data_IF_110886909409
#
_entry.id   IF_110886909409
#
_cell.length_a   1.000
_cell.length_b   1.000
_cell.length_c   1.000
_cell.angle_alpha   90.00
_cell.angle_beta   90.00
_cell.angle_gamma   90.00
#
_symmetry.space_group_name_H-M   'P 1'
#
loop_
_entity.id
_entity.type
_entity.pdbx_description
1 polymer ?
#
# COMPACT_ATOMS: atom_id res chain seq x y z
N UNK A 1 -23.52 -42.89 -17.74
CA UNK A 1 -23.02 -41.62 -17.39
C UNK A 1 -22.95 -41.21 -18.98
N UNK A 2 -24.13 -40.48 -19.10
CA UNK A 2 -24.30 -39.64 -20.48
C UNK A 2 -23.32 -39.00 -20.89
N UNK A 3 -22.45 -39.26 -22.49
CA UNK A 3 -21.44 -38.37 -22.69
C UNK A 3 -21.96 -37.09 -22.97
N UNK A 4 -22.78 -36.45 -22.49
CA UNK A 4 -23.16 -34.81 -22.26
C UNK A 4 -22.82 -34.82 -20.86
N UNK A 5 -22.93 -35.27 -20.06
CA UNK A 5 -22.32 -35.06 -18.90
C UNK A 5 -21.16 -35.14 -18.51
N UNK A 6 -20.66 -36.03 -19.13
CA UNK A 6 -19.19 -35.27 -19.26
C UNK A 6 -18.39 -34.49 -19.89
N UNK A 7 -19.08 -33.74 -20.83
CA UNK A 7 -18.75 -32.77 -21.65
C UNK A 7 -18.99 -31.13 -21.16
N UNK A 8 -20.15 -31.30 -20.17
CA UNK A 8 -20.47 -29.93 -18.68
C UNK A 8 -19.41 -29.87 -18.10
N UNK A 9 -18.87 -31.29 -17.53
CA UNK A 9 -18.11 -31.41 -16.61
C UNK A 9 -16.85 -30.93 -17.02
N UNK A 10 -15.81 -31.31 -18.01
CA UNK A 10 -14.93 -30.98 -18.60
C UNK A 10 -15.02 -29.30 -18.49
N UNK A 11 -15.96 -29.01 -18.97
CA UNK A 11 -16.29 -27.10 -19.23
C UNK A 11 -16.02 -26.46 -17.84
N UNK A 12 -16.93 -26.91 -16.71
CA UNK A 12 -16.78 -26.59 -15.30
C UNK A 12 -15.52 -26.47 -14.72
N UNK A 13 -14.67 -27.63 -15.33
CA UNK A 13 -13.59 -27.92 -14.53
C UNK A 13 -12.72 -27.04 -15.19
N UNK A 14 -12.37 -26.85 -16.62
CA UNK A 14 -12.02 -25.92 -17.29
C UNK A 14 -11.96 -24.65 -17.10
N UNK A 15 -13.05 -24.28 -16.91
CA UNK A 15 -13.59 -22.85 -16.38
C UNK A 15 -13.36 -22.75 -14.89
N UNK A 16 -12.73 -23.42 -14.22
CA UNK A 16 -12.65 -23.60 -12.71
C UNK A 16 -10.87 -23.21 -12.63
N UNK A 17 -10.23 -24.08 -13.53
CA UNK A 17 -8.93 -24.31 -13.58
C UNK A 17 -8.49 -22.51 -14.19
N UNK A 18 -9.18 -21.90 -15.50
CA UNK A 18 -8.53 -20.49 -15.57
C UNK A 18 -9.03 -19.77 -14.65
N UNK A 19 -9.81 -20.00 -13.99
CA UNK A 19 -10.63 -18.48 -13.08
C UNK A 19 -9.94 -18.62 -11.82
N UNK A 20 -8.93 -20.04 -11.69
CA UNK A 20 -7.89 -19.95 -10.24
C UNK A 20 -6.17 -19.49 -10.76
N UNK A 21 -5.98 -19.71 -11.88
CA UNK A 21 -4.99 -19.05 -12.62
C UNK A 21 -5.03 -17.29 -12.36
N UNK A 22 -6.22 -16.64 -13.07
CA UNK A 22 -5.91 -15.24 -12.97
C UNK A 22 -5.93 -14.45 -12.05
N UNK A 23 -6.45 -15.17 -10.73
CA UNK A 23 -6.67 -14.18 -9.47
C UNK A 23 -4.87 -14.59 -8.83
N UNK A 24 -4.01 -15.19 -8.79
CA UNK A 24 -2.79 -15.61 -8.05
C UNK A 24 -1.87 -13.91 -8.14
N UNK A 25 -1.58 -13.83 -9.63
CA UNK A 25 -0.72 -12.27 -9.85
C UNK A 25 -1.56 -11.57 -8.89
N UNK A 26 -2.92 -10.91 -9.06
CA UNK A 26 -2.98 -9.37 -8.63
C UNK A 26 -2.91 -9.69 -6.98
N UNK A 27 -3.35 -11.33 -6.29
CA UNK A 27 -3.08 -11.13 -5.03
C UNK A 27 -1.55 -10.96 -4.67
N UNK A 28 -0.67 -11.48 -5.57
CA UNK A 28 0.97 -11.46 -5.21
C UNK A 28 1.44 -9.85 -5.63
N UNK A 29 0.44 -9.20 -6.14
CA UNK A 29 0.97 -7.90 -6.63
C UNK A 29 0.47 -6.97 -5.23
N UNK A 30 -0.80 -7.17 -4.71
CA UNK A 30 -1.22 -6.32 -3.79
C UNK A 30 -0.50 -6.89 -2.53
N UNK A 31 0.16 -7.96 -2.20
CA UNK A 31 1.54 -8.37 -1.34
C UNK A 31 2.69 -7.81 -1.18
N UNK A 32 3.07 -7.70 -2.43
CA UNK A 32 4.45 -7.16 -2.85
C UNK A 32 4.27 -5.54 -3.06
N UNK A 33 3.31 -4.54 -3.13
CA UNK A 33 2.74 -3.20 -2.47
C UNK A 33 3.00 -3.14 -1.48
N UNK A 34 2.19 -3.81 -0.86
CA UNK A 34 2.09 -3.40 0.97
C UNK A 34 3.61 -3.81 1.45
N UNK A 35 4.42 -4.88 1.31
CA UNK A 35 5.88 -5.23 1.90
C UNK A 35 6.43 -3.65 1.21
N UNK A 36 6.48 -3.62 0.06
CA UNK A 36 7.49 -2.50 -0.69
C UNK A 36 7.19 -1.07 0.23
N UNK A 37 5.79 -0.83 0.46
CA UNK A 37 5.40 0.27 1.30
C UNK A 37 6.28 0.14 2.85
N UNK A 38 5.72 -0.80 3.33
CA UNK A 38 6.55 -1.23 4.89
C UNK A 38 7.95 -0.99 4.75
N UNK A 39 8.55 -1.61 3.76
CA UNK A 39 10.46 -1.49 3.59
C UNK A 39 10.57 -0.07 3.34
N UNK A 40 9.71 1.03 2.71
CA UNK A 40 10.12 1.93 2.43
C UNK A 40 9.58 3.47 3.39
N UNK A 41 8.78 2.90 4.10
CA UNK A 41 8.12 3.64 5.43
C UNK A 41 8.98 3.29 6.29
N UNK A 42 9.93 2.23 6.84
CA UNK A 42 11.05 2.04 7.58
C UNK A 42 12.31 3.09 7.18
N UNK A 43 12.95 2.63 5.79
CA UNK A 43 13.66 3.79 5.59
C UNK A 43 13.49 5.03 5.54
N UNK A 44 12.45 5.95 5.39
CA UNK A 44 11.36 6.89 5.80
C UNK A 44 11.92 7.05 7.84
N UNK A 45 11.34 6.28 8.15
CA UNK A 45 12.03 6.61 9.67
C UNK A 45 13.50 6.65 10.38
N UNK A 46 14.11 5.62 9.51
CA UNK A 46 15.74 5.51 9.84
C UNK A 46 16.21 6.50 9.72
N UNK A 47 16.29 7.32 7.74
CA UNK A 47 16.58 8.50 7.73
C UNK A 47 16.31 9.91 8.77
N UNK A 48 14.97 9.86 8.63
CA UNK A 48 14.43 10.81 9.61
C UNK A 48 15.05 11.16 11.12
N UNK A 49 14.77 9.54 11.41
CA UNK A 49 15.19 9.46 13.27
C UNK A 49 16.96 9.63 12.92
N UNK A 50 17.80 9.16 12.63
CA UNK A 50 18.96 9.48 12.30
C UNK A 50 19.68 11.67 12.14
N UNK A 51 19.14 12.16 10.89
CA UNK A 51 18.72 13.68 11.19
C UNK A 51 17.86 14.31 12.96
N UNK A 52 16.89 13.64 12.94
CA UNK A 52 16.79 14.10 14.08
C UNK A 52 17.46 14.22 15.47
N UNK A 53 18.13 12.96 15.47
CA UNK A 53 19.14 12.51 16.64
C UNK A 53 20.32 13.59 16.51
N UNK A 54 21.13 13.58 15.76
CA UNK A 54 21.92 14.67 14.75
C UNK A 54 21.75 16.09 15.27
N UNK A 55 20.77 16.47 15.17
CA UNK A 55 19.93 17.40 15.50
C UNK A 55 19.61 17.76 17.17
N UNK A 56 19.28 16.73 17.92
CA UNK A 56 18.93 17.09 18.99
C UNK A 56 20.20 16.69 20.35
N UNK A 57 21.25 15.98 19.67
CA UNK A 57 22.59 15.98 20.13
C UNK A 57 23.64 17.05 19.94
N UNK A 58 23.38 17.48 18.55
CA UNK A 58 24.27 18.77 18.77
C UNK A 58 23.47 19.73 19.13
N UNK A 59 22.28 20.15 19.22
CA UNK A 59 21.54 21.35 20.13
C UNK A 59 21.61 21.24 21.30
N UNK A 60 21.99 20.06 21.76
CA UNK A 60 22.13 19.93 23.49
C UNK A 60 23.54 20.23 24.02
N UNK A 61 24.20 20.32 23.08
CA UNK A 61 25.89 19.73 23.53
C UNK A 61 26.53 21.36 23.30
N UNK A 62 25.42 22.21 22.27
CA UNK A 62 25.98 23.21 22.12
C UNK A 62 26.49 24.51 23.48
N UNK A 63 27.43 24.99 23.51
CA UNK A 63 27.75 25.74 24.66
C UNK A 63 27.35 27.00 24.54
N UNK A 64 25.92 27.71 24.96
CA UNK A 64 25.53 28.66 24.86
C UNK A 64 26.40 30.28 24.74
N UNK A 65 27.74 30.25 25.05
CA UNK A 65 28.46 31.26 24.73
C UNK A 65 29.70 31.01 23.27
N UNK A 66 28.80 29.89 22.36
CA UNK A 66 29.05 29.65 21.29
C UNK A 66 28.31 29.89 20.06
N UNK A 67 28.68 30.35 18.80
CA UNK A 67 27.70 30.98 17.81
C UNK A 67 26.43 29.58 17.50
N UNK A 68 25.60 29.85 17.74
CA UNK A 68 24.52 28.81 17.89
C UNK A 68 24.29 28.24 16.40
N UNK A 69 24.88 27.43 16.05
CA UNK A 69 24.97 26.68 14.44
C UNK A 69 23.28 26.14 14.70
N UNK A 70 22.59 26.14 15.35
CA UNK A 70 21.28 26.01 15.06
C UNK A 70 20.59 27.06 15.81
N UNK A 71 19.49 27.08 15.16
CA UNK A 71 18.42 28.51 15.40
C UNK A 71 17.71 28.26 16.56
N UNK A 72 17.74 28.67 17.29
CA UNK A 72 17.00 28.44 18.62
C UNK A 72 15.43 28.50 18.43
N UNK A 73 14.73 28.86 17.56
CA UNK A 73 13.34 28.69 16.71
C UNK A 73 13.52 27.63 16.09
N UNK A 74 13.73 26.44 16.22
CA UNK A 74 13.82 25.23 15.31
C UNK A 74 12.64 24.47 14.64
N UNK A 75 12.15 24.50 13.76
CA UNK A 75 10.54 23.60 14.13
C UNK A 75 10.93 22.39 13.72
N UNK A 76 11.16 20.66 14.52
CA UNK A 76 11.07 19.83 14.06
C UNK A 76 9.77 19.09 13.61
N UNK A 77 8.42 20.02 13.74
CA UNK A 77 7.32 19.35 13.88
C UNK A 77 7.19 18.87 12.24
N UNK A 78 8.00 18.67 10.96
CA UNK A 78 8.19 18.30 10.26
C UNK A 78 8.54 16.89 10.04
N UNK A 79 9.85 16.77 11.00
CA UNK A 79 10.31 15.49 11.03
C UNK A 79 9.44 14.31 11.70
N UNK A 80 9.28 15.04 12.86
CA UNK A 80 8.08 14.14 13.51
C UNK A 80 6.78 13.70 13.10
N UNK A 81 5.94 14.82 11.99
CA UNK A 81 5.21 14.01 11.16
C UNK A 81 5.56 12.85 9.92
N UNK A 82 6.80 13.16 9.45
CA UNK A 82 7.16 12.15 8.57
C UNK A 82 7.26 10.64 9.29
N UNK A 83 7.99 10.93 10.90
CA UNK A 83 8.22 9.44 11.57
C UNK A 83 6.92 8.98 11.96
N UNK A 84 5.83 10.34 12.06
CA UNK A 84 4.37 9.83 12.84
C UNK A 84 3.80 9.24 11.36
N UNK A 85 4.24 9.72 10.05
CA UNK A 85 3.06 9.29 8.98
C UNK A 85 3.69 7.94 8.55
N UNK A 86 5.20 7.68 8.52
CA UNK A 86 6.09 5.72 8.41
C UNK A 86 5.72 5.16 9.35
N UNK A 87 5.83 5.38 10.38
CA UNK A 87 4.89 4.47 11.34
C UNK A 87 3.34 4.12 11.29
N UNK A 88 3.22 5.15 10.81
CA UNK A 88 1.21 4.31 10.46
C UNK A 88 1.03 3.67 9.47
N UNK A 89 1.92 4.24 8.54
CA UNK A 89 1.90 3.08 7.24
C UNK A 89 1.83 1.94 7.32
N UNK A 90 3.09 1.60 7.69
CA UNK A 90 4.07 -0.16 8.66
C UNK A 90 2.84 -0.43 9.33
N UNK A 91 2.44 0.53 10.63
CA UNK A 91 0.86 -0.34 10.87
C UNK A 91 0.10 -0.53 10.68
N UNK A 92 -0.91 0.18 9.04
CA UNK A 92 -1.87 -0.14 8.54
C UNK A 92 -1.46 -1.22 7.90
N UNK A 93 -0.48 -1.19 6.75
CA UNK A 93 -0.08 -2.13 6.30
C UNK A 93 0.59 -3.43 6.83
N UNK A 94 1.03 -3.42 7.54
CA UNK A 94 0.91 -4.47 8.77
C UNK A 94 0.29 -5.31 8.86
N UNK A 95 -1.26 -4.46 9.75
CA UNK A 95 -2.37 -5.47 9.99
C UNK A 95 -3.17 -5.69 8.88
N UNK A 96 -2.76 -5.20 7.48
CA UNK A 96 -3.26 -5.70 6.12
C UNK A 96 -2.43 -7.10 5.75
N UNK A 97 -1.76 -7.36 5.78
CA UNK A 97 -0.56 -8.31 5.39
C UNK A 97 -0.98 -9.57 7.08
N UNK A 98 -1.04 -8.40 7.83
CA UNK A 98 -1.21 -9.83 8.64
C UNK A 98 -2.59 -10.70 8.59
N UNK A 99 -3.71 -9.64 8.38
CA UNK A 99 -4.80 -10.31 8.40
C UNK A 99 -5.06 -11.47 6.86
N UNK A 100 -4.53 -10.72 5.70
CA UNK A 100 -4.13 -11.54 4.17
C UNK A 100 -3.41 -12.83 4.64
N UNK A 101 -2.68 -13.26 5.37
CA UNK A 101 -2.32 -14.37 5.66
C UNK A 101 -2.85 -15.68 6.81
N UNK A 102 -4.04 -14.60 7.52
CA UNK A 102 -4.71 -15.65 8.13
C UNK A 102 -5.58 -16.21 7.64
N UNK A 103 -5.52 -17.82 7.54
CA UNK A 103 -6.36 -18.67 6.92
C UNK A 103 -7.68 -18.69 7.37
N UNK A 104 -7.81 -18.29 9.31
CA UNK A 104 -9.03 -18.43 10.16
C UNK A 104 -9.88 -17.02 9.60
N UNK A 105 -9.83 -16.26 9.19
CA UNK A 105 -10.36 -15.11 9.03
C UNK A 105 -11.28 -15.36 7.37
N UNK A 106 -10.79 -16.17 6.86
CA UNK A 106 -11.70 -16.46 5.39
C UNK A 106 -11.68 -15.05 4.50
N UNK A 107 -10.27 -14.85 4.62
CA UNK A 107 -10.69 -13.32 3.77
C UNK A 107 -9.86 -13.90 2.39
N UNK A 108 -10.49 -14.64 1.48
CA UNK A 108 -10.56 -14.66 0.37
C UNK A 108 -10.26 -13.87 -0.97
N UNK A 109 -9.59 -13.70 -1.56
CA UNK A 109 -9.09 -13.07 -2.76
C UNK A 109 -10.67 -12.79 -3.36
N UNK A 110 -11.10 -11.79 -3.66
CA UNK A 110 -12.66 -11.37 -4.64
C UNK A 110 -14.05 -11.28 -2.91
N UNK A 111 -13.62 -11.52 -2.13
CA UNK A 111 -14.62 -11.46 -1.00
C UNK A 111 -14.93 -9.29 -0.77
N UNK A 112 -15.69 -9.49 -0.76
CA UNK A 112 -16.51 -7.71 -0.49
C UNK A 112 -15.37 -7.53 0.72
N UNK A 113 -15.04 -8.18 2.12
CA UNK A 113 -14.75 -8.05 3.25
C UNK A 113 -12.93 -7.63 3.03
N UNK A 114 -12.45 -8.64 2.50
CA UNK A 114 -10.89 -8.52 1.49
C UNK A 114 -11.35 -7.16 1.09
N UNK A 115 -11.40 -6.54 0.07
CA UNK A 115 -12.13 -5.45 -0.65
C UNK A 115 -11.96 -4.17 0.10
N UNK A 116 -13.31 -4.66 1.10
CA UNK A 116 -13.57 -3.54 1.98
C UNK A 116 -12.00 -3.09 2.92
N UNK A 117 -11.28 -4.33 3.55
CA UNK A 117 -10.11 -4.03 4.21
C UNK A 117 -8.81 -3.17 3.64
N UNK A 118 -8.80 -3.99 2.54
CA UNK A 118 -7.24 -3.48 1.94
C UNK A 118 -7.78 -1.63 1.73
N UNK A 119 -9.01 -1.99 1.33
CA UNK A 119 -9.03 0.07 0.67
C UNK A 119 -9.39 0.64 2.20
N UNK A 120 -9.99 0.78 3.00
CA UNK A 120 -9.98 1.20 4.28
C UNK A 120 -8.46 1.37 4.76
N UNK A 121 -7.62 0.40 4.80
CA UNK A 121 -6.35 0.69 5.48
C UNK A 121 -5.05 1.83 4.04
N UNK A 122 -5.49 0.95 3.05
CA UNK A 122 -4.69 1.87 2.33
C UNK A 122 -4.82 3.04 2.28
N UNK A 123 -6.31 3.83 2.30
CA UNK A 123 -6.81 5.18 2.11
C UNK A 123 -6.38 5.84 3.18
N UNK A 124 -6.80 4.89 4.58
CA UNK A 124 -6.02 5.82 5.78
C UNK A 124 -4.24 6.02 5.73
N UNK A 125 -3.68 5.01 5.43
CA UNK A 125 -2.36 5.15 5.28
C UNK A 125 -2.10 6.64 4.12
N UNK A 126 -2.74 6.52 3.08
CA UNK A 126 -2.68 7.77 2.29
C UNK A 126 -3.12 9.01 2.35
N UNK A 127 -3.75 8.73 3.27
CA UNK A 127 -4.44 10.83 3.82
C UNK A 127 -3.26 10.84 5.23
N UNK A 128 -2.95 9.78 5.83
CA UNK A 128 -1.80 10.38 6.48
C UNK A 128 -0.65 10.94 6.24
N UNK A 129 -0.18 9.88 4.96
CA UNK A 129 1.12 10.47 4.70
C UNK A 129 0.63 11.42 3.64
N UNK A 130 -0.30 11.79 3.07
CA UNK A 130 -0.14 13.10 2.23
C UNK A 130 -0.56 14.04 3.17
N UNK A 131 -1.38 14.32 4.19
CA UNK A 131 -1.19 15.34 5.12
C UNK A 131 0.11 15.95 5.99
N UNK A 132 1.12 14.72 5.84
CA UNK A 132 2.15 14.61 6.60
C UNK A 132 3.10 15.77 5.61
N UNK A 133 3.03 14.73 4.01
CA UNK A 133 3.35 16.18 2.93
C UNK A 133 3.15 17.15 2.83
N UNK A 134 1.77 17.26 2.80
CA UNK A 134 1.44 19.28 3.15
C UNK A 134 1.81 19.80 4.20
N UNK A 135 1.95 19.11 5.36
CA UNK A 135 2.46 20.00 6.54
C UNK A 135 3.87 20.33 6.34
N UNK A 136 4.61 19.49 5.82
CA UNK A 136 6.14 19.27 5.81
C UNK A 136 6.33 20.46 4.29
N UNK A 137 5.97 20.02 3.58
CA UNK A 137 5.90 21.15 2.32
C UNK A 137 5.68 22.54 2.54
N UNK A 138 4.63 22.97 3.49
CA UNK A 138 4.12 24.13 3.95
C UNK A 138 5.72 24.88 5.02
N UNK A 139 5.78 23.55 5.90
CA UNK A 139 7.31 24.34 6.86
C UNK A 139 8.62 24.29 5.73
N UNK A 140 8.91 23.31 4.99
CA UNK A 140 9.92 23.96 3.91
C UNK A 140 9.91 25.01 3.30
N UNK A 141 8.53 25.62 3.13
CA UNK A 141 7.97 27.04 1.99
C UNK A 141 8.64 28.28 3.70
N UNK A 142 8.06 27.73 4.58
CA UNK A 142 8.10 29.12 5.56
C UNK A 142 9.19 29.65 5.93
N UNK A 143 10.61 29.28 5.15
CA UNK A 143 11.59 28.74 5.48
C UNK A 143 12.84 30.62 5.82
N UNK A 144 12.05 31.86 6.13
CA UNK A 144 12.23 33.01 6.28
C UNK A 144 11.80 33.42 7.92
N UNK A 145 10.93 32.30 8.69
CA UNK A 145 9.99 32.95 9.58
C UNK A 145 10.69 31.90 10.48
N UNK A 146 10.74 30.36 10.13
CA UNK A 146 11.32 29.14 10.61
C UNK A 146 11.66 28.33 10.03
N UNK A 147 12.92 27.54 10.31
CA UNK A 147 13.61 26.80 9.46
C UNK A 147 13.12 25.35 9.97
N UNK A 148 13.64 24.52 9.08
CA UNK A 148 13.22 23.07 9.27
C UNK A 148 14.86 22.19 8.76
N UNK A 149 14.73 21.09 9.59
CA UNK A 149 15.88 20.28 9.81
C UNK A 149 16.40 20.24 8.30
N UNK A 150 15.50 20.37 7.18
CA UNK A 150 15.78 19.98 5.94
C UNK A 150 15.97 21.45 5.50
N UNK A 151 15.40 22.21 5.43
CA UNK A 151 16.03 23.79 4.83
C UNK A 151 17.09 24.49 5.44
N UNK A 152 17.60 24.16 6.61
CA UNK A 152 18.63 24.67 7.18
C UNK A 152 19.76 23.90 6.85
N UNK A 153 19.81 22.24 6.93
CA UNK A 153 20.77 21.55 6.34
C UNK A 153 21.33 21.42 5.34
N UNK A 154 20.32 21.85 4.43
CA UNK A 154 20.48 21.62 2.67
C UNK A 154 21.07 23.09 2.40
N UNK A 155 20.83 23.99 3.29
CA UNK A 155 21.23 26.10 2.73
C UNK A 155 22.47 25.37 3.41
N UNK A 156 22.92 24.86 4.53
CA UNK A 156 24.53 25.40 4.68
C UNK A 156 25.32 24.02 3.92
N UNK A 157 24.61 22.91 3.20
CA UNK A 157 25.49 22.03 2.91
C UNK A 157 25.88 22.52 1.12
N UNK A 158 25.19 24.15 0.69
CA UNK A 158 25.35 24.33 -0.87
C UNK A 158 26.29 25.95 -0.61
N UNK A 159 26.43 26.36 0.67
CA UNK A 159 26.13 27.71 0.75
C UNK A 159 27.33 28.41 2.05
N UNK A 160 28.14 27.36 2.64
CA UNK A 160 29.54 28.24 3.20
C UNK A 160 30.23 26.89 3.43
N UNK A 161 31.43 27.02 2.84
CA UNK A 161 32.79 25.85 3.76
C UNK A 161 32.98 25.79 4.78
N UNK A 162 32.46 25.48 5.77
CA UNK A 162 33.17 25.51 7.23
C UNK A 162 34.52 25.45 7.17
N UNK A 163 35.19 24.62 6.58
CA UNK A 163 36.57 24.75 5.84
C UNK A 163 37.36 26.02 6.16
N UNK A 164 36.69 27.34 5.96
CA UNK A 164 37.02 28.91 6.49
C UNK A 164 36.74 28.94 8.20
N UNK A 165 36.19 28.20 8.72
CA UNK A 165 35.68 29.02 10.13
C UNK A 165 36.87 28.21 11.45
N UNK A 166 37.33 28.35 11.68
CA UNK A 166 38.95 27.48 12.06
C UNK A 166 38.10 27.15 13.82
N UNK A 167 37.23 26.28 14.07
CA UNK A 167 36.51 26.06 14.68
C UNK A 167 37.23 25.38 15.82
N UNK A 168 38.56 25.56 16.39
CA UNK A 168 39.68 24.88 17.02
C UNK A 168 39.01 23.57 18.28
N UNK A 169 37.55 23.86 18.62
CA UNK A 169 37.43 23.19 19.34
C UNK A 169 35.75 22.46 19.63
N UNK A 170 35.19 22.62 18.06
CA UNK A 170 33.66 22.23 17.86
C UNK A 170 34.21 20.72 17.30
N UNK A 171 33.71 19.39 17.90
CA UNK A 171 33.97 17.89 17.98
C UNK A 171 34.24 17.90 15.66
N UNK A 172 35.46 17.36 15.77
CA UNK A 172 35.49 17.23 14.31
C UNK A 172 34.88 16.28 13.24
N UNK A 173 33.26 16.32 13.23
CA UNK A 173 32.00 15.53 12.94
C UNK A 173 31.47 16.64 12.39
N UNK A 174 31.64 18.32 13.01
CA UNK A 174 30.73 19.27 12.04
C UNK A 174 31.45 19.53 10.81
N UNK A 175 31.53 18.55 9.76
CA UNK A 175 32.03 19.52 8.62
C UNK A 175 30.71 19.53 7.24
N UNK A 176 31.09 19.98 6.32
CA UNK A 176 30.11 19.84 5.54
C UNK A 176 29.32 18.88 4.70
N UNK A 177 30.51 18.13 4.81
CA UNK A 177 30.02 16.46 4.56
C UNK A 177 28.58 15.62 5.57
N UNK A 178 28.85 16.05 6.89
CA UNK A 178 27.92 16.03 7.25
C UNK A 178 26.43 16.57 7.02
N UNK A 179 26.54 17.67 6.79
CA UNK A 179 25.56 18.59 6.57
C UNK A 179 25.01 18.43 4.92
N UNK A 180 25.99 17.72 4.15
CA UNK A 180 25.69 17.31 2.80
C UNK A 180 24.43 15.54 2.81
N UNK A 181 24.85 15.20 3.80
CA UNK A 181 24.39 13.75 4.00
C UNK A 181 22.76 14.28 4.84
N UNK A 182 22.88 14.74 5.56
CA UNK A 182 21.53 15.05 6.65
C UNK A 182 20.51 15.66 5.34
N UNK A 183 20.98 16.78 4.97
CA UNK A 183 20.49 17.30 3.83
C UNK A 183 19.87 15.45 3.03
N UNK A 184 20.96 15.40 2.65
CA UNK A 184 20.36 14.35 1.30
C UNK A 184 19.34 13.29 1.99
N UNK A 185 19.33 12.86 3.02
CA UNK A 185 18.59 12.25 4.00
C UNK A 185 17.11 12.72 4.27
N UNK A 186 17.09 13.92 4.41
CA UNK A 186 16.11 14.80 4.90
C UNK A 186 15.29 14.80 3.63
N UNK A 187 15.55 15.10 1.98
CA UNK A 187 15.18 15.28 1.05
C UNK A 187 15.06 13.50 0.48
N UNK A 188 15.61 12.48 0.77
CA UNK A 188 15.13 11.28 0.16
C UNK A 188 13.57 10.85 0.83
N UNK A 189 13.49 11.56 2.80
CA UNK A 189 12.25 10.97 3.44
C UNK A 189 11.26 11.34 2.94
N UNK A 190 11.57 12.76 2.19
CA UNK A 190 9.86 13.41 1.74
C UNK A 190 9.56 12.97 0.40
N UNK A 191 10.45 12.38 -0.49
CA UNK A 191 10.07 12.31 -1.64
C UNK A 191 9.94 10.73 -1.80
N UNK A 192 10.36 9.78 -0.65
CA UNK A 192 10.23 8.46 -0.43
C UNK A 192 8.34 8.49 -0.08
N UNK A 193 8.32 9.26 0.75
CA UNK A 193 6.85 9.41 1.65
C UNK A 193 5.60 9.79 0.05
N UNK A 194 6.28 10.69 -1.17
CA UNK A 194 5.81 10.95 -2.53
C UNK A 194 5.26 9.21 -2.86
N UNK A 195 6.35 8.31 -3.10
CA UNK A 195 6.65 7.59 -3.48
C UNK A 195 5.44 5.94 -2.64
N UNK A 196 5.23 6.39 -1.62
CA UNK A 196 4.56 5.78 -0.68
C UNK A 196 3.25 6.00 -0.81
N UNK A 197 2.75 6.90 -1.31
CA UNK A 197 1.09 7.95 -1.60
C UNK A 197 1.57 6.89 -2.96
N UNK A 198 2.14 7.18 -3.62
CA UNK A 198 2.00 6.01 -5.02
C UNK A 198 1.16 4.82 -4.70
N UNK A 199 1.80 4.48 -4.16
CA UNK A 199 1.94 2.62 -4.04
C UNK A 199 0.68 2.48 -3.26
N UNK A 200 0.16 3.20 -2.17
CA UNK A 200 -1.20 2.96 -1.65
C UNK A 200 -2.34 3.35 -2.31
N UNK A 201 -1.76 4.42 -3.91
CA UNK A 201 -2.84 4.26 -4.73
C UNK A 201 -2.82 3.26 -5.32
N UNK A 202 -1.82 2.65 -6.26
CA UNK A 202 -1.70 1.23 -6.96
C UNK A 202 -2.21 0.00 -5.98
N UNK A 203 -1.86 0.17 -4.35
CA UNK A 203 -3.07 -0.96 -3.83
C UNK A 203 -4.45 -0.90 -4.01
N UNK A 204 -4.94 0.67 -3.54
CA UNK A 204 -5.97 0.54 -3.64
C UNK A 204 -6.74 0.02 -5.23
N UNK A 205 -6.20 0.40 -6.02
CA UNK A 205 -6.59 0.17 -7.77
C UNK A 205 -6.98 -1.45 -7.77
N UNK A 206 -5.95 -2.23 -7.11
CA UNK A 206 -5.58 -3.65 -7.44
C UNK A 206 -6.58 -3.89 -6.22
N UNK A 207 -6.67 -3.60 -5.46
CA UNK A 207 -7.85 -4.52 -4.46
C UNK A 207 -9.63 -4.17 -4.82
N UNK A 208 -9.97 -2.54 -5.65
CA UNK A 208 -10.58 -2.52 -6.58
C UNK A 208 -11.02 -3.31 -7.24
N UNK A 209 -10.02 -3.85 -8.48
CA UNK A 209 -10.00 -4.45 -9.37
C UNK A 209 -10.03 -6.47 -9.37
N UNK A 210 -9.31 -6.65 -8.10
CA UNK A 210 -9.44 -7.96 -7.26
C UNK A 210 -11.53 -8.16 -7.30
N UNK A 211 -11.86 -7.24 -6.89
CA UNK A 211 -12.84 -7.15 -6.33
C UNK A 211 -13.91 -7.00 -7.63
N UNK A 212 -13.47 -6.33 -8.13
CA UNK A 212 -14.61 -6.21 -9.26
C UNK A 212 -14.84 -6.98 -10.22
N UNK A 213 -13.38 -8.15 -10.62
CA UNK A 213 -13.71 -9.26 -11.18
C UNK A 213 -14.09 -10.40 -10.59
N UNK A 214 -13.77 -10.62 -9.35
CA UNK A 214 -15.16 -11.44 -8.85
C UNK A 214 -16.36 -11.14 -8.28
N UNK A 215 -16.82 -10.01 -8.84
CA UNK A 215 -18.23 -9.73 -8.49
C UNK A 215 -18.75 -9.86 -9.78
N UNK A 216 -17.96 -9.21 -10.56
CA UNK A 216 -18.66 -9.83 -12.53
C UNK A 216 -18.97 -11.58 -12.28
N UNK A 217 -17.88 -12.17 -11.89
CA UNK A 217 -18.12 -13.61 -12.15
C UNK A 217 -19.06 -14.03 -11.21
N UNK A 218 -19.59 -13.62 -10.26
CA UNK A 218 -20.44 -13.83 -9.49
C UNK A 218 -21.97 -13.50 -10.42
N UNK A 219 -22.10 -12.57 -10.44
CA UNK A 219 -23.04 -11.84 -11.03
C UNK A 219 -23.38 -12.43 -12.72
N UNK A 220 -22.63 -12.79 -13.24
CA UNK A 220 -22.35 -14.26 -14.52
C UNK A 220 -23.07 -15.42 -14.18
N UNK A 221 -22.94 -15.78 -12.90
CA UNK A 221 -23.53 -17.45 -12.84
C UNK A 221 -24.47 -17.58 -12.31
N UNK A 222 -25.22 -16.09 -11.31
CA UNK A 222 -26.94 -16.06 -11.33
C UNK A 222 -27.51 -15.46 -12.29
N UNK A 223 -27.09 -15.24 -13.40
CA UNK A 223 -27.78 -14.40 -14.38
C UNK A 223 -27.67 -16.31 -15.50
N UNK A 224 -26.90 -17.29 -15.40
CA UNK A 224 -26.86 -18.31 -16.38
C UNK A 224 -27.56 -19.34 -15.62
N UNK A 225 -27.70 -19.61 -14.16
CA UNK A 225 -28.65 -20.40 -13.20
C UNK A 225 -30.08 -19.99 -13.33
N UNK A 226 -30.61 -18.88 -13.92
CA UNK A 226 -31.81 -18.07 -13.90
C UNK A 226 -32.49 -18.42 -15.42
N UNK A 227 -31.91 -19.03 -16.82
CA UNK A 227 -32.02 -19.18 -17.59
C UNK A 227 -32.76 -20.39 -17.66
N UNK A 228 -33.99 -20.49 -18.09
CA UNK A 228 -35.01 -21.83 -18.02
C UNK A 228 -34.15 -22.82 -19.28
N UNK A 229 -34.10 -23.60 -19.00
CA UNK A 229 -33.93 -25.08 -19.73
C UNK A 229 -34.43 -25.75 -20.86
N UNK A 230 -34.96 -24.46 -21.82
CA UNK A 230 -36.15 -24.44 -22.62
C UNK A 230 -35.66 -26.02 -24.06
N UNK A 231 -34.83 -26.45 -24.00
CA UNK A 231 -33.92 -27.05 -24.52
C UNK A 231 -34.11 -28.73 -24.64
N UNK A 232 -34.00 -29.25 -23.22
CA UNK A 232 -33.87 -30.77 -23.27
C UNK A 232 -34.72 -31.56 -22.41
N UNK A 233 -35.67 -31.15 -21.51
CA UNK A 233 -36.75 -31.61 -21.10
C UNK A 233 -37.98 -32.32 -21.93
N UNK A 234 -38.20 -31.19 -23.15
CA UNK A 234 -39.33 -32.45 -23.95
C UNK A 234 -39.08 -33.21 -25.06
N UNK A 235 -38.08 -33.41 -24.87
CA UNK A 235 -37.51 -34.45 -25.87
C UNK A 235 -37.93 -35.98 -25.00
N UNK A 236 -37.39 -35.68 -23.41
CA UNK A 236 -37.66 -36.97 -22.75
C UNK A 236 -39.15 -37.41 -22.62
N UNK A 237 -39.63 -36.66 -22.11
CA UNK A 237 -41.07 -36.38 -22.09
C UNK A 237 -41.94 -37.26 -23.30
N UNK A 238 -41.45 -36.68 -24.46
CA UNK A 238 -42.35 -37.22 -25.87
C UNK A 238 -42.22 -39.04 -25.96
N UNK A 239 -40.40 -39.50 -25.73
CA UNK A 239 -40.20 -40.37 -25.90
C UNK A 239 -41.09 -41.23 -24.51
N UNK A 240 -41.46 -41.17 -23.12
CA UNK A 240 -42.15 -42.06 -22.50
C UNK A 240 -43.50 -41.69 -22.67
N UNK A 241 -44.09 -40.88 -23.57
CA UNK A 241 -45.19 -40.46 -23.92
C UNK A 241 -45.84 -41.77 -24.75
N UNK A 242 -44.70 -42.18 -26.11
CA UNK A 242 -44.85 -43.10 -27.28
C UNK A 242 -44.94 -44.88 -26.68
N UNK A 243 -44.00 -44.83 -25.93
CA UNK A 243 -43.94 -46.15 -24.86
C UNK A 243 -45.20 -46.68 -24.44
N UNK A 244 -46.60 -45.39 -24.37
CA UNK A 244 -47.79 -45.64 -22.66
C UNK A 244 -48.87 -46.60 -23.82
N UNK A 245 -48.76 -46.54 -25.12
CA UNK A 245 -49.86 -47.15 -25.76
C UNK A 245 -49.44 -48.39 -26.31
N UNK A 246 -49.82 -49.40 -25.39
CA UNK A 246 -49.77 -50.72 -25.67
C UNK A 246 -51.64 -50.94 -25.31
N UNK A 247 -52.44 -51.49 -26.46
CA UNK A 247 -53.71 -51.85 -25.98
C UNK A 247 -54.11 -53.78 -25.77
N UNK A 248 -54.49 -53.19 -24.11
CA UNK A 248 -55.39 -54.27 -24.11
C UNK A 248 -56.24 -55.42 -24.78
N UNK A 249 -55.98 -56.31 -25.44
CA UNK A 249 -56.66 -56.84 -25.76
C UNK A 249 -57.60 -57.62 -24.81
N UNK A 250 -58.82 -57.93 -24.62
CA UNK A 250 -59.92 -58.50 -24.20
C UNK A 250 -59.98 -60.19 -25.00
N UNK A 251 -59.77 -61.04 -23.93
CA UNK A 251 -60.57 -62.45 -24.11
C UNK A 251 -60.03 -63.10 -22.97
#
# INVERSE_FOLDING_TARGET
>A
MSPEYRATLRKSQLLSASDVQDRHPLRLASLLLSLLSICLSGAIIGTTADAYSIYHKESNAMNPWWLPLWPDHFDTGGARSLIGAGAGVILFNGIYVALSLTPKLNFHAGSFRAMLSAVMFSTASALLALVSIVYSAILNRSGRSRETIQTWTCRFSTGIPLSSIDINDADKNLTNDSFQKVCAESRFAFWALVAVVILQALLFCTSIAQWSTSFWARTRRTLDDGRPDTGTEMESQKDLKLSGEFPKNSY
#
